data_IF_538278041178
#
_entry.id   IF_538278041178
#
_cell.length_a   1.000
_cell.length_b   1.000
_cell.length_c   1.000
_cell.angle_alpha   90.00
_cell.angle_beta   90.00
_cell.angle_gamma   90.00
#
_symmetry.space_group_name_H-M   'P 1'
#
loop_
_entity.id
_entity.type
_entity.pdbx_description
1 polymer ?
#
# COMPACT_ATOMS: atom_id res chain seq x y z
N UNK A 1 10.63 -40.71 6.16
CA UNK A 1 10.33 -39.97 6.25
C UNK A 1 9.79 -39.13 4.37
N UNK A 2 8.52 -38.89 4.49
CA UNK A 2 8.04 -39.12 3.31
C UNK A 2 7.80 -37.93 2.19
N UNK A 3 8.54 -37.70 1.02
CA UNK A 3 8.61 -36.85 0.40
C UNK A 3 9.05 -35.35 -0.21
N UNK A 4 9.61 -35.27 0.15
CA UNK A 4 10.46 -34.27 -1.40
C UNK A 4 10.03 -33.07 -2.06
N UNK A 5 9.01 -32.29 -0.91
CA UNK A 5 8.68 -31.13 -1.29
C UNK A 5 9.16 -29.82 -0.69
N UNK A 6 9.59 -30.07 0.15
CA UNK A 6 11.11 -28.62 0.38
C UNK A 6 12.64 -28.75 -0.15
N UNK A 7 12.94 -27.98 -0.38
CA UNK A 7 14.43 -27.94 -0.61
C UNK A 7 15.17 -28.16 0.69
N UNK A 8 16.30 -28.65 0.60
CA UNK A 8 17.06 -29.21 1.66
C UNK A 8 17.57 -27.86 2.41
N UNK A 9 17.19 -26.69 1.80
CA UNK A 9 17.69 -25.08 2.45
C UNK A 9 16.59 -24.77 3.13
N UNK A 10 15.46 -25.08 2.82
CA UNK A 10 14.26 -24.78 4.26
C UNK A 10 14.08 -25.60 5.09
N UNK A 11 14.61 -25.46 6.20
CA UNK A 11 14.19 -26.15 7.37
C UNK A 11 13.04 -26.44 7.84
N UNK A 12 12.04 -24.67 7.63
CA UNK A 12 10.80 -25.12 7.93
C UNK A 12 9.99 -24.00 6.99
N UNK A 13 9.12 -24.81 5.92
CA UNK A 13 7.98 -24.00 5.12
C UNK A 13 6.97 -23.46 6.21
N UNK A 14 6.79 -22.05 7.06
CA UNK A 14 5.99 -21.81 7.85
C UNK A 14 4.60 -22.05 7.39
N UNK A 15 3.58 -22.47 7.32
CA UNK A 15 2.29 -21.90 6.96
C UNK A 15 2.13 -20.64 7.19
N UNK A 16 1.35 -19.86 6.27
CA UNK A 16 0.90 -18.28 6.89
C UNK A 16 -0.29 -18.36 6.90
N UNK A 17 -1.21 -17.27 7.41
CA UNK A 17 -2.24 -17.28 7.05
C UNK A 17 -2.85 -16.36 5.96
N UNK A 18 -4.31 -16.36 5.50
CA UNK A 18 -4.67 -16.11 4.04
C UNK A 18 -3.99 -14.29 4.06
N UNK A 19 -4.54 -14.18 4.95
CA UNK A 19 -4.11 -12.36 5.64
C UNK A 19 -3.14 -12.17 5.23
N UNK A 20 -1.89 -12.74 5.72
CA UNK A 20 -0.26 -12.83 5.15
C UNK A 20 -0.06 -12.78 4.32
N UNK A 21 -0.61 -14.08 3.83
CA UNK A 21 -0.11 -14.19 2.29
C UNK A 21 -0.61 -13.06 1.41
N UNK A 22 -1.92 -12.49 1.64
CA UNK A 22 -3.11 -11.35 0.84
C UNK A 22 -1.26 -10.15 1.17
N UNK A 23 -1.24 -9.59 1.98
CA UNK A 23 -0.11 -9.12 2.63
C UNK A 23 0.84 -9.00 1.66
N UNK A 24 1.43 -10.10 2.11
CA UNK A 24 2.80 -10.38 1.43
C UNK A 24 3.21 -10.07 0.37
N UNK A 25 1.97 -10.53 -0.28
CA UNK A 25 1.46 -11.27 -2.18
C UNK A 25 1.47 -9.32 -2.61
N UNK A 26 0.38 -8.06 -1.74
CA UNK A 26 0.52 -7.17 -2.07
C UNK A 26 1.87 -5.95 -1.91
N UNK A 27 3.34 -6.87 -0.92
CA UNK A 27 4.20 -6.21 -0.69
C UNK A 27 4.80 -6.00 -2.18
N UNK A 28 5.12 -7.41 -2.41
CA UNK A 28 6.22 -7.73 -3.28
C UNK A 28 5.58 -7.38 -4.79
N UNK A 29 4.47 -7.36 -5.08
CA UNK A 29 3.44 -7.23 -6.50
C UNK A 29 3.02 -5.95 -6.90
N UNK A 30 2.59 -5.28 -5.69
CA UNK A 30 2.08 -3.85 -5.64
C UNK A 30 3.31 -3.20 -4.85
N UNK A 31 3.57 -3.12 -4.87
CA UNK A 31 4.85 -2.37 -4.22
C UNK A 31 4.79 -0.95 -4.53
N UNK A 32 3.93 0.06 -3.84
CA UNK A 32 4.05 1.60 -4.43
C UNK A 32 4.83 2.36 -5.20
N UNK A 33 3.82 2.57 -6.01
CA UNK A 33 4.73 3.64 -6.94
C UNK A 33 5.23 4.91 -6.63
N UNK A 34 6.18 4.86 -7.50
CA UNK A 34 7.23 6.35 -6.74
C UNK A 34 5.86 7.16 -7.94
N UNK A 35 6.01 8.38 -7.70
CA UNK A 35 5.31 9.65 -7.95
C UNK A 35 5.68 10.13 -9.38
N UNK A 36 5.13 9.93 -10.49
CA UNK A 36 5.62 10.61 -11.27
C UNK A 36 6.13 11.98 -11.31
N UNK A 37 7.57 11.93 -11.39
CA UNK A 37 8.21 13.48 -11.33
C UNK A 37 7.90 14.24 -12.46
N UNK A 38 7.22 15.16 -11.77
CA UNK A 38 6.66 16.59 -12.89
C UNK A 38 8.16 17.02 -13.43
N UNK A 39 7.93 17.44 -14.62
CA UNK A 39 9.12 17.81 -15.21
C UNK A 39 8.48 19.22 -15.00
N UNK A 40 8.81 19.98 -13.91
CA UNK A 40 8.94 21.36 -13.97
C UNK A 40 9.54 22.32 -12.96
N UNK A 41 11.01 23.03 -13.55
CA UNK A 41 11.78 23.39 -12.64
C UNK A 41 11.32 24.73 -12.48
N UNK A 42 11.20 24.86 -11.30
CA UNK A 42 10.39 26.36 -10.97
C UNK A 42 10.76 25.89 -9.30
N UNK A 43 12.06 26.72 -8.59
CA UNK A 43 12.27 26.91 -7.86
C UNK A 43 12.33 26.26 -6.35
N UNK A 44 13.71 25.88 -5.44
CA UNK A 44 13.38 25.49 -4.62
C UNK A 44 12.82 25.58 -3.34
N UNK A 45 12.22 24.00 -2.45
CA UNK A 45 11.42 24.72 -1.66
C UNK A 45 10.43 23.50 -1.35
N UNK A 46 10.79 22.09 -0.91
CA UNK A 46 10.29 21.31 -0.53
C UNK A 46 8.64 20.32 -2.03
N UNK A 47 9.83 19.76 -2.76
CA UNK A 47 9.28 19.46 -3.30
C UNK A 47 8.45 18.42 -3.00
N UNK A 48 7.02 18.05 -3.63
CA UNK A 48 6.37 16.42 -3.29
C UNK A 48 4.75 16.71 -2.71
N UNK A 49 4.66 18.19 -1.83
CA UNK A 49 3.52 17.95 -1.32
C UNK A 49 2.42 18.37 -1.68
N UNK A 50 2.31 19.05 -2.93
CA UNK A 50 1.28 20.31 -3.45
C UNK A 50 0.90 19.25 -4.73
N UNK A 51 0.72 18.01 -4.92
CA UNK A 51 0.19 17.67 -6.34
C UNK A 51 -0.67 17.96 -6.38
N UNK A 52 -1.29 19.30 -6.86
CA UNK A 52 -2.42 20.43 -7.54
C UNK A 52 -3.43 20.69 -6.38
N UNK A 53 -3.83 22.02 -7.08
CA UNK A 53 -5.02 22.74 -5.59
C UNK A 53 -6.06 21.97 -5.69
N UNK A 54 -6.27 20.74 -6.38
CA UNK A 54 -7.42 19.76 -5.98
C UNK A 54 -7.74 18.83 -4.88
N UNK A 55 -6.78 18.45 -4.86
CA UNK A 55 -5.74 17.12 -3.98
C UNK A 55 -6.18 17.37 -2.29
N UNK A 56 -7.13 16.32 -1.65
CA UNK A 56 -7.09 16.37 -0.37
C UNK A 56 -6.76 15.38 0.26
N UNK A 57 -6.70 15.62 1.43
CA UNK A 57 -6.18 14.66 2.97
C UNK A 57 -6.90 13.31 3.04
N UNK A 58 -6.76 12.34 2.67
CA UNK A 58 -7.41 10.57 3.06
C UNK A 58 -7.02 10.03 4.19
N UNK A 59 -7.32 9.72 4.75
CA UNK A 59 -7.37 8.22 5.51
C UNK A 59 -8.37 7.08 5.58
N UNK A 60 -7.63 5.79 6.68
CA UNK A 60 -8.71 4.94 6.39
C UNK A 60 -8.11 4.03 7.94
N UNK A 61 -8.65 3.34 8.84
CA UNK A 61 -8.26 2.65 9.76
C UNK A 61 -8.12 1.56 9.67
N UNK A 62 -8.11 0.43 8.53
CA UNK A 62 -8.32 -0.91 8.18
C UNK A 62 -6.25 -0.89 8.94
N UNK A 63 -6.33 -2.70 9.55
CA UNK A 63 -4.75 -2.53 9.76
C UNK A 63 -3.86 -1.55 9.70
N UNK A 64 -3.44 -1.33 11.38
CA UNK A 64 -2.52 -0.02 11.10
C UNK A 64 -3.16 1.04 10.89
N UNK A 65 -3.65 1.75 10.24
CA UNK A 65 -4.02 2.96 9.32
C UNK A 65 -3.35 3.43 8.78
N UNK A 66 -3.90 4.60 7.72
CA UNK A 66 -3.01 4.72 7.25
C UNK A 66 -3.56 6.53 6.49
N UNK A 67 -2.62 7.39 6.19
CA UNK A 67 -3.00 8.47 6.30
C UNK A 67 -2.41 9.00 4.73
N UNK A 68 -2.90 9.65 3.87
CA UNK A 68 -2.75 9.80 2.67
C UNK A 68 -3.39 11.19 1.77
N UNK A 69 -2.51 11.37 0.80
CA UNK A 69 -3.22 12.76 -0.19
C UNK A 69 -3.93 12.11 -1.48
N UNK A 70 -5.28 12.64 -1.79
CA UNK A 70 -5.70 12.01 -2.74
C UNK A 70 -5.92 12.75 -3.87
N UNK A 71 -5.26 12.43 -5.15
CA UNK A 71 -5.03 13.78 -6.38
C UNK A 71 -6.04 13.32 -7.46
N UNK A 72 -7.15 13.44 -7.60
CA UNK A 72 -8.23 13.62 -8.65
C UNK A 72 -7.84 12.81 -9.87
N UNK A 73 -6.97 14.29 -10.34
CA UNK A 73 -6.31 14.08 -11.36
C UNK A 73 -6.15 12.86 -12.10
N UNK A 74 -4.96 12.31 -11.38
CA UNK A 74 -4.54 10.52 -11.82
C UNK A 74 -5.81 9.70 -11.98
N UNK A 75 -6.54 9.92 -10.78
CA UNK A 75 -7.65 8.81 -10.73
C UNK A 75 -8.32 8.45 -11.97
N UNK A 76 -7.88 8.15 -13.56
CA UNK A 76 -8.03 8.34 -14.45
C UNK A 76 -8.84 6.43 -14.64
N UNK A 77 -8.58 5.20 -14.19
CA UNK A 77 -9.31 4.41 -13.56
C UNK A 77 -8.84 3.56 -12.36
N UNK A 78 -9.62 2.55 -12.05
CA UNK A 78 -9.83 1.66 -10.96
C UNK A 78 -8.49 1.26 -10.33
N UNK A 79 -7.56 1.52 -11.52
CA UNK A 79 -6.31 0.95 -10.67
C UNK A 79 -5.37 1.89 -10.90
N UNK A 80 -5.50 2.85 -10.86
CA UNK A 80 -4.78 4.29 -11.28
C UNK A 80 -3.96 4.34 -9.81
N UNK A 81 -2.98 4.67 -9.80
CA UNK A 81 -2.42 4.94 -8.88
C UNK A 81 -2.33 6.70 -8.12
N UNK A 82 -3.25 6.93 -7.33
CA UNK A 82 -3.87 8.10 -7.12
C UNK A 82 -4.08 8.68 -5.82
N UNK A 83 -3.78 7.92 -4.78
CA UNK A 83 -3.42 8.44 -3.52
C UNK A 83 -1.87 8.07 -2.94
N UNK A 84 -1.56 9.38 -2.52
CA UNK A 84 0.19 9.09 -1.87
C UNK A 84 0.34 8.80 -0.41
N UNK A 85 1.10 8.11 0.19
CA UNK A 85 1.05 7.84 1.48
C UNK A 85 1.85 8.71 1.90
N UNK A 86 1.67 9.34 3.21
CA UNK A 86 2.18 10.33 3.83
C UNK A 86 3.59 10.21 4.55
N UNK A 87 3.70 8.59 4.50
CA UNK A 87 4.81 8.05 5.33
C UNK A 87 5.80 7.18 4.52
N UNK A 88 5.11 6.63 3.49
CA UNK A 88 6.35 6.29 2.35
C UNK A 88 6.23 7.15 0.96
N UNK A 89 5.27 8.14 0.85
CA UNK A 89 5.42 9.00 -0.07
C UNK A 89 5.38 8.25 -1.54
N UNK A 90 4.85 6.54 -1.46
CA UNK A 90 4.78 5.93 -2.23
C UNK A 90 3.07 6.21 -2.96
N UNK A 91 2.87 5.55 -3.99
CA UNK A 91 1.68 6.43 -4.85
C UNK A 91 0.85 4.88 -4.79
N UNK A 92 -0.66 4.93 -4.54
CA UNK A 92 -1.29 3.09 -4.50
C UNK A 92 -2.42 3.26 -5.18
N UNK A 93 -3.39 2.71 -5.95
CA UNK A 93 -4.74 2.70 -6.15
C UNK A 93 -5.54 2.74 -4.83
N UNK A 94 -6.69 3.45 -5.03
CA UNK A 94 -7.55 3.44 -4.07
C UNK A 94 -7.63 2.13 -2.84
N UNK A 95 -8.01 0.75 -3.95
CA UNK A 95 -8.11 -0.16 -3.30
C UNK A 95 -6.68 -1.23 -2.55
N UNK A 96 -5.63 -0.82 -2.59
CA UNK A 96 -4.33 -1.16 -2.41
C UNK A 96 -4.16 0.06 -1.23
N UNK A 97 -4.52 1.00 -1.33
CA UNK A 97 -4.19 2.13 -0.12
C UNK A 97 -4.94 1.45 1.52
N UNK A 98 -6.19 1.10 1.44
CA UNK A 98 -7.06 0.89 2.30
C UNK A 98 -6.56 -0.68 2.83
N UNK A 99 -5.54 -1.51 2.57
CA UNK A 99 -4.26 -2.36 3.33
C UNK A 99 -3.10 -2.01 3.25
N UNK A 100 -2.90 -0.69 2.77
CA UNK A 100 -1.37 -0.07 3.21
C UNK A 100 -1.19 0.60 4.48
N UNK A 101 -0.49 0.21 5.47
CA UNK A 101 0.04 0.90 6.40
C UNK A 101 1.39 0.73 7.28
N UNK A 102 1.96 1.78 8.36
CA UNK A 102 3.24 1.57 8.68
C UNK A 102 3.14 1.41 10.05
N UNK A 103 2.22 1.36 10.38
CA UNK A 103 1.81 1.31 12.15
C UNK A 103 2.34 -0.49 12.36
N UNK A 104 2.60 -0.97 13.57
CA UNK A 104 2.35 -2.24 14.20
C UNK A 104 1.44 -2.76 13.66
N UNK A 105 1.05 -3.76 12.92
CA UNK A 105 -0.18 -4.57 12.94
C UNK A 105 -0.32 -5.12 14.46
N UNK A 106 -2.13 -4.69 14.13
CA UNK A 106 -2.83 -5.43 15.70
C UNK A 106 -3.04 -7.29 14.88
N UNK A 107 -1.80 -7.38 15.96
CA UNK A 107 -1.31 -9.16 15.53
C UNK A 107 -2.44 -9.67 16.82
N UNK A 108 -2.93 -8.99 17.69
CA UNK A 108 -4.06 -9.39 18.28
C UNK A 108 -5.61 -9.59 18.69
N UNK A 109 -5.77 -8.69 17.16
CA UNK A 109 -7.31 -8.38 16.87
C UNK A 109 -7.45 -9.12 16.07
N UNK A 110 -8.74 -9.49 15.53
CA UNK A 110 -9.17 -10.37 14.43
C UNK A 110 -9.96 -9.50 13.81
N UNK A 111 -9.53 -8.93 12.59
CA UNK A 111 -11.08 -8.18 11.49
C UNK A 111 -11.71 -9.34 10.92
N UNK A 112 -13.02 -9.23 11.24
CA UNK A 112 -13.77 -9.94 10.41
C UNK A 112 -14.48 -9.03 9.26
N UNK A 113 -14.69 -9.19 8.02
CA UNK A 113 -15.96 -8.63 7.27
C UNK A 113 -15.18 -7.32 6.32
N UNK A 114 -13.63 -7.65 6.33
CA UNK A 114 -12.77 -7.11 5.32
C UNK A 114 -12.57 -7.13 4.02
N UNK A 115 -13.16 -6.21 3.24
CA UNK A 115 -13.00 -6.28 1.83
C UNK A 115 -12.50 -5.21 0.91
N UNK A 116 -11.12 -5.34 0.44
CA UNK A 116 -11.31 -4.14 -0.23
C UNK A 116 -11.12 -3.34 -1.20
N UNK A 117 -12.46 -4.12 -1.92
CA UNK A 117 -13.30 -3.78 -2.76
C UNK A 117 -14.57 -3.07 -2.48
N UNK A 118 -15.15 -2.81 -1.43
CA UNK A 118 -15.87 -2.40 -0.66
C UNK A 118 -15.61 -0.83 -0.19
#
# INVERSE_FOLDING_TARGET
>A
KVMGILPFSAPSCGLITKTDAERLCNALIYGGAYPPRCKKEMNGGSLELQFTDRSFKVYHECFGKCKGLFVPELYTNPNAACIQCMDCRLMYPTHKFVVHGHKAQENRTCHWGFDSAN
#
